data_IF_829228445944
#
_entry.id   IF_829228445944
#
_cell.length_a   1.000
_cell.length_b   1.000
_cell.length_c   1.000
_cell.angle_alpha   90.00
_cell.angle_beta   90.00
_cell.angle_gamma   90.00
#
_symmetry.space_group_name_H-M   'P 1'
#
loop_
_entity.id
_entity.type
_entity.pdbx_description
1 polymer ?
#
# COMPACT_ATOMS: atom_id res chain seq x y z
N UNK A 1 -1.80 11.08 -10.96
CA UNK A 1 -1.15 9.90 -10.34
C UNK A 1 -1.30 9.77 -8.95
N UNK A 2 -0.71 10.86 -8.19
CA UNK A 2 -0.17 10.32 -6.79
C UNK A 2 -1.69 10.32 -5.88
N UNK A 3 -2.92 11.29 -6.28
CA UNK A 3 -3.85 11.06 -5.15
C UNK A 3 -4.61 9.92 -6.17
N UNK A 4 -4.19 9.31 -7.35
CA UNK A 4 -5.26 8.01 -8.25
C UNK A 4 -4.66 7.01 -7.15
N UNK A 5 -3.30 6.99 -6.52
CA UNK A 5 -2.80 5.60 -6.48
C UNK A 5 -3.46 5.12 -5.19
N UNK A 6 -3.72 6.10 -3.74
CA UNK A 6 -3.98 5.71 -2.25
C UNK A 6 -5.84 5.73 -3.02
N UNK A 7 -6.72 6.75 -3.47
CA UNK A 7 -8.50 6.03 -4.32
C UNK A 7 -8.04 4.88 -5.03
N UNK A 8 -7.56 4.09 -5.85
CA UNK A 8 -7.71 2.95 -6.60
C UNK A 8 -7.07 1.86 -5.29
N UNK A 9 -6.30 2.47 -4.32
CA UNK A 9 -5.83 0.86 -3.48
C UNK A 9 -7.27 0.71 -2.07
N UNK A 10 -7.49 2.16 -1.76
CA UNK A 10 -8.26 1.91 -1.04
C UNK A 10 -10.25 1.15 -1.76
N UNK A 11 -10.15 1.54 -2.67
CA UNK A 11 -11.54 0.78 -3.38
C UNK A 11 -11.22 -0.42 -3.69
N UNK A 12 -9.53 -1.10 -4.35
CA UNK A 12 -9.11 -2.42 -4.38
C UNK A 12 -9.25 -3.27 -2.71
N UNK A 13 -8.94 -2.15 -1.90
CA UNK A 13 -9.04 -3.27 -0.61
C UNK A 13 -10.64 -3.63 0.10
N UNK A 14 -11.46 -2.20 -0.04
CA UNK A 14 -12.67 -2.19 0.17
C UNK A 14 -13.16 -3.35 -0.62
N UNK A 15 -13.21 -3.76 -1.98
CA UNK A 15 -13.89 -4.49 -2.74
C UNK A 15 -13.17 -6.09 -2.76
N UNK A 16 -12.16 -6.06 -2.36
CA UNK A 16 -11.40 -7.44 -1.63
C UNK A 16 -12.27 -7.99 -0.56
N UNK A 17 -12.53 -6.67 0.47
CA UNK A 17 -13.34 -7.49 1.58
C UNK A 17 -14.68 -7.61 1.09
N UNK A 18 -15.16 -6.84 0.74
CA UNK A 18 -16.68 -7.41 0.33
C UNK A 18 -16.78 -8.99 -0.38
N UNK A 19 -15.83 -9.12 -0.61
CA UNK A 19 -15.76 -10.47 -2.00
C UNK A 19 -15.39 -11.36 -0.84
N UNK A 20 -14.27 -11.00 0.02
CA UNK A 20 -13.82 -11.98 1.28
C UNK A 20 -15.37 -12.14 2.16
N UNK A 21 -15.69 -11.25 2.57
CA UNK A 21 -17.07 -11.49 3.49
C UNK A 21 -18.34 -12.40 2.58
N UNK A 22 -18.26 -12.09 1.48
CA UNK A 22 -19.63 -12.77 0.91
C UNK A 22 -18.91 -14.23 0.20
N UNK A 23 -17.40 -14.24 0.38
CA UNK A 23 -17.28 -15.72 0.09
C UNK A 23 -17.43 -16.74 1.46
N UNK A 24 -17.62 -15.37 2.53
CA UNK A 24 -17.40 -16.49 3.76
C UNK A 24 -19.04 -16.94 4.32
N UNK A 25 -19.56 -15.79 4.01
CA UNK A 25 -21.41 -15.76 3.88
C UNK A 25 -21.71 -17.50 2.95
N UNK A 26 -21.01 -17.44 1.73
CA UNK A 26 -21.11 -18.69 1.09
C UNK A 26 -20.79 -20.27 1.44
N UNK A 27 -19.78 -20.16 2.15
CA UNK A 27 -18.86 -21.12 2.60
C UNK A 27 -19.77 -21.69 3.84
N UNK A 28 -20.63 -20.86 4.69
CA UNK A 28 -21.69 -21.75 5.49
C UNK A 28 -22.79 -22.29 4.93
N UNK A 29 -22.45 -23.81 4.28
CA UNK A 29 -23.08 -24.18 3.84
C UNK A 29 -24.67 -24.50 4.35
N UNK A 30 -24.55 -25.33 5.38
CA UNK A 30 -25.98 -25.28 6.26
C UNK A 30 -26.69 -23.72 6.42
N UNK A 31 -26.51 -22.71 6.52
CA UNK A 31 -27.14 -21.20 6.05
C UNK A 31 -27.26 -20.77 4.31
N UNK A 32 -26.01 -21.15 3.90
CA UNK A 32 -26.44 -20.54 2.52
C UNK A 32 -27.92 -21.92 1.60
N UNK A 33 -27.28 -22.75 2.25
CA UNK A 33 -28.49 -23.72 1.53
C UNK A 33 -30.47 -22.92 2.20
N UNK A 34 -29.91 -22.88 3.57
CA UNK A 34 -31.27 -22.61 4.01
C UNK A 34 -32.01 -21.15 3.55
N UNK A 35 -30.95 -20.19 2.57
CA UNK A 35 -31.91 -19.07 1.84
C UNK A 35 -32.24 -19.42 0.68
N UNK A 36 -33.30 -18.54 0.15
CA UNK A 36 -34.15 -19.07 -0.99
C UNK A 36 -32.91 -18.55 -2.33
N UNK A 37 -34.02 -19.56 -3.45
CA UNK A 37 -32.94 -19.29 -4.54
C UNK A 37 -32.68 -17.95 -5.10
N UNK A 38 -33.45 -17.23 -5.54
CA UNK A 38 -33.51 -16.31 -5.23
C UNK A 38 -32.09 -15.13 -4.60
N UNK A 39 -32.21 -15.26 -3.44
CA UNK A 39 -30.90 -14.22 -2.76
C UNK A 39 -29.95 -15.19 -2.72
N UNK A 40 -29.63 -16.34 -3.14
CA UNK A 40 -28.21 -17.03 -3.77
C UNK A 40 -28.37 -16.77 -4.98
N UNK A 41 -28.81 -16.52 -6.05
CA UNK A 41 -28.48 -15.56 -7.88
C UNK A 41 -27.97 -14.32 -6.92
N UNK A 42 -29.20 -13.59 -6.74
CA UNK A 42 -28.59 -11.76 -6.02
C UNK A 42 -26.64 -12.11 -5.56
N UNK A 43 -26.80 -12.47 -4.96
CA UNK A 43 -25.55 -12.69 -3.76
C UNK A 43 -24.12 -13.15 -4.94
N UNK A 44 -24.85 -14.18 -5.55
CA UNK A 44 -23.53 -14.42 -6.94
C UNK A 44 -23.60 -13.77 -7.86
N UNK A 45 -24.56 -12.94 -8.03
CA UNK A 45 -25.00 -11.58 -9.29
C UNK A 45 -23.19 -10.84 -8.37
N UNK A 46 -24.10 -10.46 -7.17
CA UNK A 46 -22.81 -9.47 -6.80
C UNK A 46 -21.57 -9.90 -6.52
N UNK A 47 -21.05 -10.92 -6.27
CA UNK A 47 -20.29 -11.55 -5.91
C UNK A 47 -19.18 -11.37 -7.37
N UNK A 48 -19.73 -11.70 -8.38
CA UNK A 48 -18.59 -11.64 -9.64
C UNK A 48 -18.98 -10.30 -10.15
N UNK A 49 -19.52 -8.99 -10.04
CA UNK A 49 -19.58 -7.83 -9.79
C UNK A 49 -18.55 -6.86 -9.67
N UNK A 50 -18.21 -7.62 -8.26
CA UNK A 50 -17.03 -7.22 -6.87
C UNK A 50 -15.89 -7.78 -7.69
N UNK A 51 -16.26 -8.77 -8.13
CA UNK A 51 -14.46 -9.53 -8.60
C UNK A 51 -14.17 -8.96 -10.13
N UNK A 52 -14.98 -8.42 -10.73
CA UNK A 52 -14.63 -7.29 -12.13
C UNK A 52 -14.26 -6.37 -11.33
N UNK A 53 -14.61 -5.53 -10.33
CA UNK A 53 -14.40 -4.18 -10.10
C UNK A 53 -13.27 -4.46 -9.55
N UNK A 54 -12.98 -5.05 -8.42
CA UNK A 54 -11.58 -5.58 -7.70
C UNK A 54 -10.52 -5.75 -8.66
N UNK A 55 -10.79 -6.37 -9.83
CA UNK A 55 -9.60 -6.73 -10.74
C UNK A 55 -9.22 -5.82 -11.58
N UNK A 56 -9.91 -4.50 -11.37
CA UNK A 56 -10.02 -3.05 -12.20
C UNK A 56 -8.91 -2.23 -11.50
N UNK A 57 -9.46 -2.06 -10.66
CA UNK A 57 -8.76 -1.24 -9.48
C UNK A 57 -7.37 -1.65 -9.05
N UNK A 58 -7.20 -3.01 -9.06
CA UNK A 58 -6.16 -3.49 -8.45
C UNK A 58 -4.65 -3.57 -9.83
N UNK A 59 -5.39 -3.85 -10.84
CA UNK A 59 -4.73 -3.41 -12.36
C UNK A 59 -4.43 -1.94 -12.16
N UNK A 60 -5.06 -1.35 -12.51
CA UNK A 60 -4.53 0.00 -12.26
C UNK A 60 -3.60 0.60 -11.59
N UNK A 61 -4.20 0.40 -10.28
CA UNK A 61 -3.20 0.41 -9.30
C UNK A 61 -1.41 0.65 -9.15
N UNK A 62 -1.67 -1.11 -9.64
CA UNK A 62 -0.25 -1.93 -10.38
C UNK A 62 0.39 -1.19 -11.52
N UNK A 63 -0.25 -0.54 -12.33
CA UNK A 63 0.63 -0.11 -13.57
C UNK A 63 0.76 1.34 -13.25
N UNK A 64 0.22 1.96 -11.60
CA UNK A 64 0.13 3.42 -11.52
C UNK A 64 1.89 3.23 -10.72
N UNK A 65 1.60 2.02 -9.97
CA UNK A 65 3.18 2.40 -9.11
C UNK A 65 4.19 1.68 -9.88
N UNK A 66 4.17 0.65 -10.54
CA UNK A 66 5.21 -0.08 -11.09
C UNK A 66 5.52 1.80 -12.36
N UNK A 67 4.96 2.72 -12.66
CA UNK A 67 5.27 3.75 -13.56
C UNK A 67 6.11 4.78 -12.65
N UNK A 68 5.25 4.80 -11.44
CA UNK A 68 6.15 5.67 -10.59
C UNK A 68 7.54 5.13 -10.40
N UNK A 69 7.96 3.75 -10.25
CA UNK A 69 8.74 2.93 -9.65
C UNK A 69 9.88 3.20 -10.92
N UNK A 70 9.41 3.05 -12.16
CA UNK A 70 10.03 3.55 -13.25
C UNK A 70 10.60 5.00 -13.30
N UNK A 71 10.34 5.69 -13.13
CA UNK A 71 10.13 7.70 -13.26
C UNK A 71 10.98 7.68 -12.71
N UNK A 72 11.10 7.01 -10.90
CA UNK A 72 12.24 7.62 -9.61
C UNK A 72 13.28 6.71 -9.91
N UNK A 73 12.92 5.66 -10.76
CA UNK A 73 14.41 5.38 -10.98
C UNK A 73 15.47 6.28 -11.95
N UNK A 74 14.46 6.87 -12.97
CA UNK A 74 15.22 7.74 -14.11
C UNK A 74 15.64 9.01 -13.30
N UNK A 75 14.66 9.38 -12.97
CA UNK A 75 14.90 11.07 -12.57
C UNK A 75 14.39 11.03 -11.43
N UNK A 76 15.04 12.21 -9.86
CA UNK A 76 14.47 12.14 -9.04
C UNK A 76 14.04 13.71 -8.73
N UNK A 77 14.53 14.66 -9.82
CA UNK A 77 14.55 16.26 -9.28
C UNK A 77 13.00 16.31 -9.46
N UNK A 78 12.23 16.33 -10.27
CA UNK A 78 10.17 16.61 -10.57
C UNK A 78 9.92 15.94 -9.20
N UNK A 79 10.27 14.90 -8.39
CA UNK A 79 9.58 14.97 -7.64
C UNK A 79 10.34 15.06 -5.95
N UNK A 80 11.21 15.97 -5.77
CA UNK A 80 11.87 16.65 -4.71
C UNK A 80 11.04 18.15 -4.96
N UNK A 81 10.40 18.80 -5.50
CA UNK A 81 9.55 19.76 -5.56
C UNK A 81 8.66 20.03 -4.90
N UNK A 82 9.45 21.32 -4.36
CA UNK A 82 7.88 21.47 -2.73
C UNK A 82 6.66 20.71 -2.69
N UNK A 83 5.55 20.94 -4.31
CA UNK A 83 4.30 20.79 -4.64
C UNK A 83 4.30 19.55 -4.59
N UNK A 84 5.36 18.20 -4.68
CA UNK A 84 5.12 17.13 -5.36
C UNK A 84 5.25 16.27 -3.96
N UNK A 85 6.43 16.83 -3.14
CA UNK A 85 7.60 16.03 -2.15
C UNK A 85 6.55 15.19 -1.22
N UNK A 86 6.40 16.71 -0.82
CA UNK A 86 5.13 16.04 0.51
C UNK A 86 4.05 15.07 -0.06
N UNK A 87 3.57 15.55 -1.21
CA UNK A 87 2.36 14.39 -1.10
C UNK A 87 2.71 13.06 -1.68
N UNK A 88 4.04 13.08 -2.26
CA UNK A 88 4.11 11.70 -2.85
C UNK A 88 4.34 11.31 -1.79
N UNK A 89 5.55 11.63 -0.51
CA UNK A 89 5.66 11.12 0.66
C UNK A 89 4.62 10.77 1.62
N UNK A 90 3.43 11.20 1.75
CA UNK A 90 1.88 10.80 2.45
C UNK A 90 1.89 10.11 1.08
N UNK A 91 1.97 9.73 0.35
CA UNK A 91 0.90 8.70 -0.57
C UNK A 91 1.66 7.50 -0.53
N UNK A 92 3.04 7.63 -0.94
CA UNK A 92 4.18 6.30 -0.36
C UNK A 92 3.36 5.94 1.11
N UNK A 93 3.47 6.46 1.89
CA UNK A 93 3.20 6.01 3.35
C UNK A 93 2.02 5.75 3.71
N UNK A 94 1.20 6.40 3.33
CA UNK A 94 -0.45 5.84 3.25
C UNK A 94 -0.38 4.31 2.86
N UNK A 95 -0.15 4.40 1.10
CA UNK A 95 -0.32 3.05 1.14
C UNK A 95 0.76 2.16 1.48
N UNK A 96 1.95 2.18 2.28
CA UNK A 96 2.79 1.22 2.91
C UNK A 96 1.82 0.56 4.23
N UNK A 97 1.16 1.50 4.91
CA UNK A 97 0.11 1.00 5.87
C UNK A 97 -0.65 -0.03 5.26
N UNK A 98 -1.08 0.56 4.46
CA UNK A 98 -2.44 -0.41 3.85
C UNK A 98 -2.20 -1.59 3.44
N UNK A 99 -0.59 -2.09 3.12
CA UNK A 99 -0.26 -3.64 2.87
C UNK A 99 0.60 -4.19 4.39
N UNK A 100 0.99 -3.13 4.93
CA UNK A 100 1.52 -3.84 6.26
C UNK A 100 0.39 -3.68 7.14
N UNK A 101 -0.81 -3.19 6.90
CA UNK A 101 -1.85 -3.14 8.47
C UNK A 101 -2.68 -4.63 8.50
N UNK A 102 -2.95 -4.34 9.58
CA UNK A 102 -4.27 -5.76 9.92
C UNK A 102 -5.28 -5.45 8.78
N UNK A 103 -5.83 -5.01 8.12
CA UNK A 103 -6.77 -4.95 7.40
C UNK A 103 -6.77 -5.59 6.48
N UNK A 104 -4.90 -5.86 5.28
CA UNK A 104 -4.77 -6.38 4.79
C UNK A 104 -4.13 -7.98 5.13
N UNK A 105 -3.59 -8.01 5.98
CA UNK A 105 -3.11 -9.14 6.46
C UNK A 105 -4.43 -10.12 6.65
N UNK A 106 -5.56 -9.68 6.95
CA UNK A 106 -6.56 -10.92 7.05
C UNK A 106 -7.17 -11.16 6.30
N UNK A 107 -6.77 -10.41 5.28
CA UNK A 107 -8.19 -10.62 3.79
C UNK A 107 -7.53 -11.80 2.83
N UNK A 108 -8.46 -13.07 2.85
CA UNK A 108 -8.70 -14.05 2.41
C UNK A 108 -9.38 -14.37 1.24
N UNK A 109 -8.80 -14.15 0.16
CA UNK A 109 -9.98 -14.26 -1.15
C UNK A 109 -9.70 -15.64 -1.90
N UNK A 110 -11.07 -16.79 -1.62
CA UNK A 110 -10.65 -17.39 -2.71
C UNK A 110 -10.19 -17.09 -4.11
N UNK A 111 -9.73 -17.97 -5.20
CA UNK A 111 -8.95 -17.68 -6.45
C UNK A 111 -8.35 -16.32 -6.97
N UNK A 112 -7.39 -15.57 -5.90
CA UNK A 112 -6.85 -14.30 -5.82
C UNK A 112 -6.14 -14.19 -7.43
N UNK A 113 -5.63 -15.14 -8.13
CA UNK A 113 -4.89 -14.89 -9.59
C UNK A 113 -6.32 -14.54 -10.25
N UNK A 114 -7.89 -14.22 -10.49
CA UNK A 114 -8.59 -13.79 -11.10
C UNK A 114 -8.75 -12.67 -11.06
N UNK A 115 -8.42 -12.30 -9.70
CA UNK A 115 -8.36 -10.61 -9.18
C UNK A 115 -7.14 -9.67 -9.40
N UNK A 116 -6.64 -10.16 -9.92
CA UNK A 116 -4.66 -10.21 -10.72
C UNK A 116 -4.43 -9.52 -9.74
N UNK A 117 -4.39 -9.49 -8.62
CA UNK A 117 -4.08 -8.84 -7.03
C UNK A 117 -2.48 -9.43 -6.61
N UNK A 118 -1.97 -8.62 -6.63
CA UNK A 118 -0.58 -9.21 -6.76
C UNK A 118 0.54 -8.53 -5.41
N UNK A 119 -0.07 -8.68 -4.03
CA UNK A 119 0.00 -7.42 -2.73
C UNK A 119 1.81 -7.62 -2.63
N UNK A 120 2.37 -8.58 -2.59
CA UNK A 120 3.89 -8.75 -2.43
C UNK A 120 4.49 -8.08 -3.66
N UNK A 121 3.97 -8.06 -5.17
CA UNK A 121 4.93 -7.11 -6.00
C UNK A 121 4.44 -5.81 -5.42
N UNK A 122 3.46 -5.55 -5.92
CA UNK A 122 3.12 -3.93 -5.31
C UNK A 122 3.89 -3.15 -3.80
N UNK A 123 3.84 -4.15 -2.20
CA UNK A 123 4.93 -4.05 -1.54
C UNK A 123 6.16 -3.60 -2.06
N UNK A 124 6.58 -4.70 -3.00
CA UNK A 124 7.94 -4.51 -3.52
C UNK A 124 8.36 -3.72 -4.28
N UNK A 125 7.46 -3.30 -5.17
CA UNK A 125 8.00 -1.89 -6.11
C UNK A 125 7.68 -0.57 -5.52
N UNK A 126 6.26 -0.31 -4.00
CA UNK A 126 6.65 0.72 -3.07
C UNK A 126 7.50 0.71 -2.12
N UNK A 127 8.44 -0.54 -1.82
CA UNK A 127 9.51 -0.39 -1.18
C UNK A 127 10.82 0.26 -2.10
N UNK A 128 10.65 0.03 -3.48
CA UNK A 128 11.77 0.32 -4.48
C UNK A 128 12.09 1.50 -4.74
N UNK A 129 10.08 2.09 -4.55
CA UNK A 129 10.28 3.92 -4.78
C UNK A 129 10.99 4.16 -3.71
N UNK A 130 10.65 3.89 -2.51
CA UNK A 130 11.50 4.57 -1.43
C UNK A 130 13.13 4.65 -1.70
N UNK A 131 13.33 3.42 -2.28
CA UNK A 131 15.03 2.93 -2.20
C UNK A 131 15.39 4.13 -3.69
N UNK A 132 14.96 4.27 -4.30
CA UNK A 132 14.70 5.21 -5.58
C UNK A 132 15.48 6.23 -5.05
N UNK A 133 14.27 7.13 -3.85
CA UNK A 133 14.46 8.33 -3.47
C UNK A 133 15.49 8.69 -2.25
N UNK A 134 15.72 7.66 -1.55
CA UNK A 134 16.20 7.12 -0.21
C UNK A 134 17.54 8.56 -0.18
N UNK A 135 17.96 8.79 -1.33
CA UNK A 135 19.19 9.70 -1.00
C UNK A 135 19.50 11.11 -0.93
N UNK A 136 17.81 11.44 -1.51
CA UNK A 136 17.45 12.68 -1.27
C UNK A 136 16.96 13.14 0.36
N UNK A 137 17.35 13.99 0.72
CA UNK A 137 17.57 14.60 2.40
C UNK A 137 15.57 15.61 2.28
N UNK A 138 15.47 15.60 1.40
CA UNK A 138 14.23 16.64 0.88
C UNK A 138 12.85 15.54 0.69
N UNK A 139 13.17 14.64 0.32
CA UNK A 139 12.00 13.25 0.39
C UNK A 139 12.59 12.90 1.91
N UNK A 140 13.33 12.47 2.44
CA UNK A 140 13.39 12.33 3.76
C UNK A 140 12.91 13.00 4.81
N UNK A 141 12.50 14.30 5.08
CA UNK A 141 11.98 15.50 5.57
C UNK A 141 10.32 15.21 5.27
N UNK A 142 10.21 14.99 3.95
CA UNK A 142 8.68 15.22 3.57
C UNK A 142 8.10 13.88 4.17
N UNK A 143 8.78 13.04 4.02
CA UNK A 143 8.33 11.55 5.10
C UNK A 143 8.19 12.10 6.56
N UNK A 144 9.04 12.07 7.23
CA UNK A 144 9.51 12.62 8.70
C UNK A 144 8.16 13.71 8.73
N UNK A 145 7.62 14.15 7.53
CA UNK A 145 6.34 15.51 8.09
C UNK A 145 5.36 14.68 7.47
N UNK A 146 5.23 13.55 7.63
CA UNK A 146 3.72 12.85 7.35
C UNK A 146 3.47 12.17 8.59
N UNK A 147 2.91 13.42 9.74
CA UNK A 147 2.38 12.94 10.75
C UNK A 147 1.16 11.75 10.90
N UNK A 148 0.40 11.85 9.87
CA UNK A 148 -0.93 10.89 9.74
C UNK A 148 -0.52 9.11 9.52
N UNK A 149 0.47 9.01 8.74
CA UNK A 149 0.86 7.76 8.08
C UNK A 149 1.98 7.53 8.53
N UNK A 150 3.27 8.05 9.01
CA UNK A 150 4.99 7.46 8.84
C UNK A 150 4.74 7.22 10.35
N UNK A 151 5.41 5.83 10.03
CA UNK A 151 6.32 5.56 12.19
C UNK A 151 6.76 4.17 11.33
N UNK A 152 8.16 4.61 12.43
CA UNK A 152 8.98 3.79 11.94
C UNK A 152 8.73 2.36 12.14
N UNK A 153 7.52 1.45 13.03
CA UNK A 153 7.22 0.56 13.15
C UNK A 153 6.56 -0.17 11.83
N UNK A 154 5.72 0.53 10.80
CA UNK A 154 5.44 0.59 9.37
C UNK A 154 7.00 0.08 8.69
N UNK A 155 7.70 0.63 8.45
CA UNK A 155 8.50 0.34 7.91
C UNK A 155 9.33 -1.20 7.97
N UNK A 156 9.55 -1.13 9.52
CA UNK A 156 9.87 -2.49 10.18
C UNK A 156 9.19 -3.81 10.12
N UNK A 157 7.89 -3.49 9.71
CA UNK A 157 7.13 -4.78 9.23
C UNK A 157 6.59 -4.58 7.82
N UNK A 158 7.20 -3.35 7.20
CA UNK A 158 7.25 -3.64 5.56
C UNK A 158 8.57 -4.54 5.01
N UNK A 159 9.73 -4.24 6.05
CA UNK A 159 11.05 -5.13 5.81
C UNK A 159 10.93 -6.36 6.42
N UNK A 160 10.30 -6.29 7.31
CA UNK A 160 9.88 -8.13 7.76
C UNK A 160 9.32 -8.93 7.08
N UNK A 161 8.09 -8.41 6.55
CA UNK A 161 7.53 -9.01 5.30
C UNK A 161 8.19 -8.93 4.22
N UNK A 162 9.11 -7.87 3.47
CA UNK A 162 9.77 -8.18 2.39
C UNK A 162 10.59 -9.25 2.72
N UNK A 163 11.47 -9.51 3.51
CA UNK A 163 12.51 -10.11 4.04
C UNK A 163 12.11 -12.07 3.73
N UNK A 164 11.10 -12.32 4.78
CA UNK A 164 10.12 -13.41 4.95
C UNK A 164 9.73 -13.64 3.38
N UNK A 165 9.26 -12.95 2.65
CA UNK A 165 8.72 -13.46 1.67
C UNK A 165 10.00 -13.62 -0.15
N UNK A 166 11.14 -13.16 0.32
CA UNK A 166 12.09 -12.50 -0.54
C UNK A 166 11.99 -11.69 -1.47
N UNK A 167 11.05 -10.89 -1.12
CA UNK A 167 11.45 -9.41 -1.85
C UNK A 167 12.30 -8.70 -2.58
N UNK A 168 13.22 -8.45 -1.77
CA UNK A 168 14.27 -7.71 -1.66
C UNK A 168 15.47 -8.54 -0.56
N UNK A 169 16.41 -7.98 -0.95
CA UNK A 169 17.93 -8.37 -0.71
C UNK A 169 18.25 -8.18 0.95
N UNK A 170 19.01 -8.41 1.31
CA UNK A 170 19.55 -7.71 2.99
C UNK A 170 20.22 -6.48 2.39
N UNK A 171 21.05 -6.36 1.21
CA UNK A 171 21.58 -4.94 0.99
C UNK A 171 20.86 -3.78 0.84
N UNK A 172 19.22 -4.36 0.00
CA UNK A 172 17.95 -3.49 -0.48
C UNK A 172 17.51 -2.94 0.81
N UNK A 173 17.49 -4.08 2.23
CA UNK A 173 16.77 -3.75 2.99
C UNK A 173 17.74 -3.20 4.35
N UNK A 174 18.87 -3.04 4.21
CA UNK A 174 19.59 -2.07 4.78
C UNK A 174 19.63 -0.67 4.80
N UNK A 175 19.55 -0.59 3.13
CA UNK A 175 19.41 0.56 2.50
C UNK A 175 18.47 1.20 3.10
N UNK A 176 17.23 0.32 3.24
CA UNK A 176 15.95 0.88 3.68
C UNK A 176 15.96 1.26 5.21
N UNK A 177 16.50 0.71 6.15
CA UNK A 177 17.02 1.14 7.63
C UNK A 177 17.98 2.40 7.58
N UNK A 178 19.23 2.51 6.56
CA UNK A 178 19.46 3.60 6.72
C UNK A 178 18.53 5.00 6.15
N UNK A 179 17.72 4.58 5.12
CA UNK A 179 16.92 5.97 4.92
C UNK A 179 15.84 5.86 6.41
N UNK A 180 15.26 5.06 7.03
CA UNK A 180 14.50 5.49 7.82
C UNK A 180 15.06 6.04 9.04
N UNK A 181 16.22 5.51 9.37
CA UNK A 181 17.27 6.49 10.65
C UNK A 181 17.40 7.69 9.76
N UNK A 182 17.54 8.37 8.75
CA UNK A 182 17.86 9.71 8.36
C UNK A 182 16.03 10.23 8.42
N UNK A 183 15.00 9.84 8.14
CA UNK A 183 13.78 10.11 8.61
C UNK A 183 13.52 10.09 9.98
N UNK A 184 14.01 9.98 11.01
CA UNK A 184 13.93 9.75 12.22
C UNK A 184 14.54 11.09 12.78
N UNK A 185 15.61 11.20 12.05
CA UNK A 185 16.75 12.40 12.78
C UNK A 185 15.72 13.67 12.02
N UNK A 186 15.72 13.55 10.43
CA UNK A 186 14.72 14.85 10.26
C UNK A 186 13.46 14.88 11.35
N UNK A 187 12.65 13.87 11.72
CA UNK A 187 11.66 14.30 12.94
C UNK A 187 11.83 14.47 13.94
N UNK A 188 12.93 14.43 14.28
CA UNK A 188 13.29 15.14 15.54
C UNK A 188 13.81 16.42 15.54
N UNK A 189 14.09 17.19 14.52
CA UNK A 189 14.44 18.56 13.75
C UNK A 189 13.32 19.83 13.86
N UNK A 190 12.37 18.70 12.91
CA UNK A 190 10.94 19.32 12.63
C UNK A 190 10.20 19.48 13.75
N UNK A 191 10.18 18.24 15.21
CA UNK A 191 9.62 18.56 16.36
C UNK A 191 10.19 19.56 17.37
N UNK A 192 12.14 20.11 17.37
CA UNK A 192 12.07 20.60 18.16
C UNK A 192 12.22 21.88 17.19
N UNK A 193 11.75 22.58 16.03
CA UNK A 193 11.74 23.24 15.41
C UNK A 193 10.84 24.01 15.82
N UNK A 194 9.17 23.46 15.98
CA UNK A 194 7.78 23.25 16.22
C UNK A 194 7.74 23.66 17.76
N UNK A 195 8.42 23.24 18.93
CA UNK A 195 8.67 23.53 19.69
C UNK A 195 9.55 25.17 20.15
N UNK A 196 10.16 25.71 19.24
CA UNK A 196 10.74 27.27 19.75
C UNK A 196 9.82 28.19 19.04
N UNK A 197 8.85 27.55 18.19
CA UNK A 197 7.77 28.62 17.80
C UNK A 197 6.51 28.38 18.74
N UNK A 198 6.35 27.66 19.37
CA UNK A 198 5.18 27.96 20.18
C UNK A 198 5.31 28.81 21.54
#
# INVERSE_FOLDING_TARGET
MINDVTYLMDESISELTRIHDTQVEMDNKEVWLSKTQEYRREREGTLRQLERHASSYTTLGRSTVELLKLFTAETKAPFMMPEIVDKLAAMLDYNLVAFVGPKYQNLKVREPEKLRFDPRGFLSDLIHIYLNLSDQPEFARAVAGDGKSYSREIFENAEKIALRAGLKTATELEKLRVFVQLVEEAKELLEATDLLHR
#
